data_IF_447765467758
#
_entry.id   IF_447765467758
#
_cell.length_a   1.000
_cell.length_b   1.000
_cell.length_c   1.000
_cell.angle_alpha   90.00
_cell.angle_beta   90.00
_cell.angle_gamma   90.00
#
_symmetry.space_group_name_H-M   'P 1'
#
loop_
_entity.id
_entity.type
_entity.pdbx_description
1 polymer ?
#
# COMPACT_ATOMS: atom_id res chain seq x y z
N UNK A 1 3.17 8.09 -13.11
CA UNK A 1 4.36 7.71 -12.59
C UNK A 1 4.06 5.76 -12.79
N UNK A 2 3.66 5.48 -12.19
CA UNK A 2 3.71 3.73 -12.61
C UNK A 2 3.56 3.09 -13.69
N UNK A 3 2.74 3.70 -14.16
CA UNK A 3 2.45 3.40 -15.66
C UNK A 3 4.10 3.22 -16.43
N UNK A 4 4.59 4.89 -16.37
CA UNK A 4 5.99 4.50 -17.04
C UNK A 4 7.08 3.59 -16.45
N UNK A 5 7.17 3.16 -15.13
CA UNK A 5 8.39 2.17 -14.60
C UNK A 5 7.29 0.88 -15.70
N UNK A 6 6.07 0.63 -15.20
CA UNK A 6 5.80 -0.74 -15.58
C UNK A 6 6.45 -1.20 -17.52
N UNK A 7 6.61 0.56 -18.26
CA UNK A 7 6.63 0.19 -19.33
C UNK A 7 8.69 -0.45 -19.75
N UNK A 8 9.24 0.09 -18.13
CA UNK A 8 10.68 0.04 -18.33
C UNK A 8 11.42 -1.35 -17.79
N UNK A 9 10.63 -2.04 -17.68
CA UNK A 9 10.55 -3.47 -16.73
C UNK A 9 10.56 -3.79 -15.40
N UNK A 10 10.30 -2.25 -14.61
CA UNK A 10 10.77 -2.79 -12.85
C UNK A 10 10.12 -3.51 -12.40
N UNK A 11 10.63 -3.67 -11.27
CA UNK A 11 10.62 -4.59 -10.34
C UNK A 11 9.31 -3.95 -9.00
N UNK A 12 7.92 -3.53 -8.59
CA UNK A 12 7.44 -3.80 -7.74
C UNK A 12 7.60 -4.02 -6.44
N UNK A 13 7.98 -3.53 -5.05
CA UNK A 13 7.58 -4.94 -4.52
C UNK A 13 6.90 -3.70 -3.06
N UNK A 14 6.43 -4.71 -1.90
CA UNK A 14 6.11 -3.74 -0.94
C UNK A 14 6.86 -3.86 0.18
N UNK A 15 7.04 -3.10 0.82
CA UNK A 15 6.80 -3.08 2.64
C UNK A 15 6.52 -2.74 3.60
N UNK A 16 6.02 -2.96 4.44
CA UNK A 16 4.96 -2.97 5.22
C UNK A 16 5.77 -2.91 6.96
N UNK A 17 5.67 -1.97 8.09
CA UNK A 17 6.25 -2.39 9.57
C UNK A 17 4.64 -1.65 10.13
N UNK A 18 4.60 -2.36 11.25
CA UNK A 18 3.78 -2.55 12.21
C UNK A 18 4.13 -2.84 13.93
N UNK A 19 3.54 -2.37 14.74
CA UNK A 19 3.71 -2.49 16.26
C UNK A 19 3.33 -4.10 16.38
N UNK A 20 4.28 -4.99 17.52
CA UNK A 20 4.27 -5.96 17.62
C UNK A 20 2.92 -6.91 17.85
N UNK A 21 1.50 -6.21 18.57
CA UNK A 21 0.52 -7.11 18.51
C UNK A 21 -0.21 -6.74 17.37
N UNK A 22 -0.02 -6.08 16.31
CA UNK A 22 -0.94 -6.61 15.12
C UNK A 22 -1.00 -7.59 14.20
N UNK A 23 -1.89 -8.32 14.71
CA UNK A 23 -1.65 -9.99 14.02
C UNK A 23 -1.98 -10.57 12.53
N UNK A 24 -2.82 -9.71 11.59
CA UNK A 24 -2.82 -9.92 10.72
C UNK A 24 -1.41 -9.79 9.51
N UNK A 25 -1.38 -10.02 8.72
CA UNK A 25 -0.04 -9.88 7.68
C UNK A 25 -0.34 -10.39 6.68
N UNK A 26 -0.36 -9.82 5.40
CA UNK A 26 -0.08 -8.45 5.65
C UNK A 26 -0.84 -7.27 6.14
N UNK A 27 -0.34 -6.26 6.24
CA UNK A 27 -1.55 -5.52 6.62
C UNK A 27 -2.64 -4.56 5.49
N UNK A 28 -4.19 -4.36 5.97
CA UNK A 28 -4.95 -4.02 4.61
C UNK A 28 -4.43 -2.96 3.54
N UNK A 29 -4.01 -2.36 4.09
CA UNK A 29 -2.87 -1.38 3.38
C UNK A 29 -2.55 -1.41 2.37
N UNK A 30 -1.56 -2.60 2.69
CA UNK A 30 -0.93 -3.15 2.05
C UNK A 30 -0.97 -4.32 0.93
N UNK A 31 -2.13 -4.92 1.19
CA UNK A 31 -3.21 -5.55 0.53
C UNK A 31 -3.60 -4.58 -1.03
N UNK A 32 -4.36 -3.30 -0.30
CA UNK A 32 -4.73 -2.23 -1.40
C UNK A 32 -3.84 -2.07 -2.35
N UNK A 33 -2.81 -1.68 -2.06
CA UNK A 33 -1.50 -0.96 -2.52
C UNK A 33 -1.08 -1.68 -3.41
N UNK A 34 -0.87 -3.46 -3.23
CA UNK A 34 -0.27 -4.62 -4.27
C UNK A 34 -1.26 -4.92 -5.33
N UNK A 35 -3.01 -4.68 -4.91
CA UNK A 35 -4.20 -4.92 -5.67
C UNK A 35 -4.14 -3.67 -6.74
N UNK A 36 -3.70 -2.19 -6.61
CA UNK A 36 -3.76 -0.90 -7.32
C UNK A 36 -2.63 -1.42 -8.21
N UNK A 37 -1.34 -1.95 -7.97
CA UNK A 37 0.29 -2.17 -8.49
C UNK A 37 -0.46 -3.02 -9.72
N UNK A 38 -1.34 -3.98 -9.24
CA UNK A 38 -1.71 -5.19 -10.44
C UNK A 38 -2.91 -4.97 -10.98
N UNK A 39 -3.69 -4.22 -11.15
CA UNK A 39 -4.38 -3.52 -11.67
C UNK A 39 -3.91 -2.73 -13.03
N UNK A 40 -2.56 -1.96 -12.37
CA UNK A 40 -2.06 -1.22 -13.90
C UNK A 40 -0.70 -1.92 -14.32
N UNK A 41 -0.36 -2.86 -13.91
CA UNK A 41 0.83 -3.48 -14.43
C UNK A 41 0.54 -4.89 -14.78
N UNK A 42 -0.18 -4.93 -15.73
CA UNK A 42 -1.03 -6.32 -16.36
C UNK A 42 0.35 -7.11 -16.63
N UNK A 43 1.82 -7.25 -16.09
CA UNK A 43 2.49 -8.88 -16.22
C UNK A 43 2.77 -9.45 -14.71
N UNK A 44 1.90 -8.55 -14.19
CA UNK A 44 1.51 -9.09 -12.02
C UNK A 44 0.20 -9.59 -12.24
N UNK A 45 0.58 -10.66 -11.50
CA UNK A 45 -0.76 -11.45 -11.54
C UNK A 45 -1.43 -11.84 -9.91
N UNK A 46 -0.59 -11.45 -9.27
CA UNK A 46 -1.20 -11.25 -7.66
C UNK A 46 0.29 -10.80 -6.81
N UNK A 47 -0.06 -11.68 -5.52
CA UNK A 47 0.93 -10.90 -4.56
C UNK A 47 1.34 -11.71 -3.15
N UNK A 48 2.52 -12.05 -2.98
CA UNK A 48 3.04 -12.65 -1.78
C UNK A 48 3.41 -12.43 -0.71
N UNK A 49 3.28 -12.60 0.66
CA UNK A 49 3.89 -12.67 1.39
C UNK A 49 5.16 -13.46 2.36
N UNK A 50 5.70 -13.29 1.70
CA UNK A 50 6.79 -13.90 1.77
C UNK A 50 8.42 -13.90 0.77
N UNK A 51 9.84 -14.53 0.62
CA UNK A 51 10.28 -13.95 -0.24
C UNK A 51 9.58 -14.41 -1.64
N UNK A 52 10.21 -14.80 -2.89
CA UNK A 52 9.66 -15.30 -4.10
C UNK A 52 10.72 -14.40 -5.10
N UNK A 53 10.86 -15.64 -6.33
CA UNK A 53 11.63 -15.40 -7.16
C UNK A 53 10.93 -14.86 -8.74
N UNK A 54 9.63 -15.08 -7.86
CA UNK A 54 8.32 -15.36 -9.43
C UNK A 54 8.03 -13.57 -9.77
N UNK A 55 8.51 -13.40 -11.05
CA UNK A 55 8.12 -12.24 -11.47
C UNK A 55 6.87 -11.92 -11.50
N UNK A 56 6.10 -12.71 -11.79
CA UNK A 56 4.30 -12.53 -12.11
C UNK A 56 3.80 -11.97 -10.46
N UNK A 57 4.49 -11.82 -9.81
CA UNK A 57 3.77 -12.07 -8.38
C UNK A 57 4.86 -10.67 -7.50
N UNK A 58 3.92 -10.15 -6.83
CA UNK A 58 4.22 -8.68 -5.72
C UNK A 58 4.83 -9.33 -4.69
N UNK A 59 6.12 -9.25 -4.04
CA UNK A 59 6.64 -9.50 -2.96
C UNK A 59 5.94 -8.59 -1.94
N UNK A 60 5.42 -9.00 -0.79
CA UNK A 60 4.81 -7.97 0.28
C UNK A 60 5.26 -8.62 1.54
N UNK A 61 6.39 -7.51 2.10
CA UNK A 61 7.50 -8.08 3.35
C UNK A 61 6.38 -7.32 4.40
N UNK A 62 6.29 -8.36 5.18
CA UNK A 62 5.61 -7.39 7.04
C UNK A 62 6.46 -7.26 7.71
N UNK A 63 6.40 -6.71 8.59
CA UNK A 63 8.30 -6.54 9.75
C UNK A 63 7.07 -5.75 11.18
N UNK A 64 6.88 -6.44 12.09
CA UNK A 64 6.58 -5.77 13.12
C UNK A 64 7.50 -5.89 14.24
N UNK A 65 7.77 -4.30 14.68
CA UNK A 65 8.61 -4.08 15.72
C UNK A 65 7.78 -2.90 16.88
N UNK A 66 8.23 -3.41 17.51
CA UNK A 66 7.84 -2.22 19.08
C UNK A 66 6.38 -1.98 19.10
N UNK A 67 6.45 -0.58 19.17
CA UNK A 67 4.98 -0.05 18.86
C UNK A 67 4.56 0.70 17.58
N UNK A 68 5.49 0.83 16.37
CA UNK A 68 5.18 1.46 15.53
C UNK A 68 3.56 1.51 14.91
N UNK A 69 3.08 2.89 14.18
CA UNK A 69 1.97 3.07 14.55
C UNK A 69 1.83 2.43 12.74
N UNK A 70 2.46 2.12 11.80
CA UNK A 70 2.47 2.04 10.62
C UNK A 70 3.39 2.68 9.69
N UNK A 71 4.12 1.98 9.39
CA UNK A 71 5.25 2.41 7.76
C UNK A 71 4.51 1.49 6.54
N UNK A 72 4.26 2.14 5.11
CA UNK A 72 4.59 1.57 3.77
C UNK A 72 5.17 2.03 2.92
N UNK A 73 5.86 0.90 2.92
CA UNK A 73 7.07 1.64 1.45
C UNK A 73 6.81 0.95 0.27
N UNK A 74 6.53 1.86 -1.01
CA UNK A 74 6.62 0.76 -1.88
C UNK A 74 7.97 1.22 -3.05
N UNK A 75 8.33 0.22 -3.33
CA UNK A 75 9.66 0.48 -4.42
C UNK A 75 9.51 -0.49 -5.52
N UNK A 76 9.64 0.49 -6.92
CA UNK A 76 10.10 0.12 -8.40
C UNK A 76 11.66 0.17 -8.42
N UNK A 77 11.78 -0.78 -8.54
CA UNK A 77 13.50 -1.70 -8.61
C UNK A 77 13.79 -1.94 -10.26
N UNK A 78 14.55 -0.83 -10.86
CA UNK A 78 14.94 -1.46 -12.16
C UNK A 78 17.37 -1.70 -12.09
N UNK A 79 17.01 -1.85 -12.87
CA UNK A 79 18.89 -2.38 -13.15
C UNK A 79 19.56 -0.85 -12.95
N UNK A 80 18.86 0.28 -13.20
CA UNK A 80 19.77 1.46 -13.24
C UNK A 80 19.13 2.31 -12.44
N UNK A 81 18.28 2.48 -11.60
CA UNK A 81 17.59 3.14 -10.93
C UNK A 81 16.57 2.64 -9.62
N UNK A 82 16.57 3.23 -8.48
CA UNK A 82 15.27 2.81 -7.56
C UNK A 82 14.40 4.11 -7.69
N UNK A 83 13.69 3.44 -7.48
CA UNK A 83 12.04 4.64 -6.85
C UNK A 83 11.43 3.88 -5.47
N UNK A 84 11.80 5.27 -4.41
CA UNK A 84 10.49 4.65 -3.28
C UNK A 84 9.49 5.60 -2.62
N UNK A 85 8.38 5.34 -2.33
CA UNK A 85 7.32 6.01 -1.88
C UNK A 85 6.82 5.64 -0.59
N UNK A 86 7.71 6.08 0.30
CA UNK A 86 8.00 5.50 1.84
C UNK A 86 6.49 6.50 2.76
N UNK A 87 5.51 6.30 3.35
CA UNK A 87 5.03 7.07 4.04
C UNK A 87 4.93 6.10 5.45
N UNK A 88 5.02 6.95 6.45
CA UNK A 88 5.44 6.91 8.18
C UNK A 88 4.29 7.47 8.74
N UNK A 89 3.01 7.27 9.53
CA UNK A 89 2.27 7.43 10.14
C UNK A 89 2.77 7.63 11.53
N UNK A 90 3.24 8.55 12.03
CA UNK A 90 3.89 9.24 13.42
C UNK A 90 3.06 8.93 14.78
N UNK A 91 1.64 9.09 14.40
CA UNK A 91 0.81 9.06 15.72
C UNK A 91 -0.64 8.97 14.95
N UNK A 92 -1.53 8.37 15.57
CA UNK A 92 -2.77 8.16 15.16
C UNK A 92 -3.90 9.07 14.87
N UNK A 93 -3.39 10.20 14.92
CA UNK A 93 -4.13 11.49 15.05
C UNK A 93 -4.40 11.58 13.88
N UNK A 94 -3.56 11.69 12.62
CA UNK A 94 -4.32 11.41 11.13
C UNK A 94 -5.44 10.74 10.81
N UNK A 95 -5.23 8.95 11.22
CA UNK A 95 -6.25 8.10 11.06
C UNK A 95 -7.62 9.12 11.95
N UNK A 96 -7.47 9.41 12.85
CA UNK A 96 -8.60 9.93 13.39
C UNK A 96 -9.35 11.11 12.69
N UNK A 97 -8.37 11.86 12.21
CA UNK A 97 -8.84 13.04 11.57
C UNK A 97 -9.69 12.50 10.19
N UNK A 98 -8.71 11.91 9.52
CA UNK A 98 -9.41 11.27 8.47
C UNK A 98 -10.68 10.24 8.59
N UNK A 99 -11.09 10.38 9.39
CA UNK A 99 -12.26 9.46 10.23
C UNK A 99 -13.52 9.95 10.37
N UNK A 100 -13.13 11.56 10.72
CA UNK A 100 -14.03 12.71 11.27
C UNK A 100 -14.13 12.90 9.56
N UNK A 101 -13.48 13.56 8.50
CA UNK A 101 -13.71 13.94 7.50
C UNK A 101 -14.45 13.50 6.89
N UNK A 102 -14.34 11.91 6.71
CA UNK A 102 -15.39 10.61 5.85
C UNK A 102 -16.20 10.91 6.93
N UNK A 103 -16.51 10.94 7.74
CA UNK A 103 -17.68 11.09 8.43
C UNK A 103 -18.72 12.35 8.06
N UNK A 104 -18.15 13.31 8.19
CA UNK A 104 -18.79 14.52 7.35
C UNK A 104 -18.81 14.66 6.10
N UNK A 105 -18.14 14.15 5.00
CA UNK A 105 -18.69 13.27 3.66
C UNK A 105 -19.89 12.94 3.44
N UNK A 106 -19.91 11.93 4.56
CA UNK A 106 -21.11 11.21 4.44
C UNK A 106 -22.54 11.66 4.50
N UNK A 107 -22.22 12.45 5.70
CA UNK A 107 -23.42 13.22 5.86
C UNK A 107 -24.23 13.72 5.29
N UNK A 108 -25.82 13.15 5.10
CA UNK A 108 -26.51 13.59 4.14
C UNK A 108 -26.83 12.90 2.41
N UNK A 109 -25.86 11.78 2.80
CA UNK A 109 -25.86 10.74 1.16
C UNK A 109 -26.24 9.92 1.36
N UNK A 110 -26.80 9.09 0.26
CA UNK A 110 -27.07 7.57 0.54
C UNK A 110 -26.26 7.43 -0.79
N UNK A 111 -26.41 5.75 -0.10
CA UNK A 111 -25.35 4.68 -0.92
C UNK A 111 -23.98 4.06 -0.05
N UNK A 112 -23.16 4.16 -1.17
CA UNK A 112 -21.66 3.07 -0.80
C UNK A 112 -20.53 3.92 -1.69
N UNK A 113 -20.05 4.90 -0.38
CA UNK A 113 -18.97 5.68 -0.78
C UNK A 113 -17.62 5.45 -0.37
N UNK A 114 -16.26 5.88 -1.21
CA UNK A 114 -15.04 5.11 -0.57
C UNK A 114 -14.22 6.33 -0.90
N UNK A 115 -13.10 6.22 -0.39
CA UNK A 115 -12.11 7.17 -0.18
C UNK A 115 -11.83 7.97 -1.19
N UNK A 116 -11.55 7.28 -2.70
CA UNK A 116 -11.87 8.04 -4.07
C UNK A 116 -12.75 8.90 -4.63
N UNK A 117 -14.23 8.78 -3.47
CA UNK A 117 -15.21 9.80 -3.51
C UNK A 117 -15.05 10.77 -2.69
N UNK A 118 -13.94 10.73 -1.90
CA UNK A 118 -14.05 11.70 -1.23
C UNK A 118 -12.91 13.02 -1.24
N UNK A 119 -12.08 12.04 -1.93
CA UNK A 119 -10.81 13.06 -2.49
C UNK A 119 -10.57 13.54 -4.16
N UNK A 120 -11.97 13.21 -4.82
CA UNK A 120 -12.34 13.82 -5.83
C UNK A 120 -12.70 15.56 -5.70
#
# INVERSE_FOLDING_TARGET
YRTSYARTGTKPRIEEIHHTQKKDAPSGTAITLAEGIISEIGRKTGWVNEPSDDLSQIVVTSLREGAVPGTHTVTYESDDDRIELKHTIKNRRTLALGAVVAAEFLCGKKGVYTMDDLLK
#
